data_IF_821179097998
#
_entry.id   IF_821179097998
#
_cell.length_a   1.000
_cell.length_b   1.000
_cell.length_c   1.000
_cell.angle_alpha   90.00
_cell.angle_beta   90.00
_cell.angle_gamma   90.00
#
_symmetry.space_group_name_H-M   'P 1'
#
loop_
_entity.id
_entity.type
_entity.pdbx_description
1 polymer ?
#
# COMPACT_ATOMS: atom_id res chain seq x y z
N UNK A 1 -15.32 3.12 -5.59
CA UNK A 1 -14.54 4.23 -5.98
C UNK A 1 -13.44 4.09 -5.90
N UNK A 2 -12.77 5.42 -6.09
CA UNK A 2 -10.99 5.43 -5.62
C UNK A 2 -10.43 5.03 -6.76
N UNK A 3 -9.57 5.20 -6.33
CA UNK A 3 -8.08 4.13 -7.61
C UNK A 3 -8.71 2.78 -8.27
N UNK A 4 -9.56 1.96 -7.84
CA UNK A 4 -10.07 1.09 -8.70
C UNK A 4 -10.89 1.30 -10.04
N UNK A 5 -11.79 2.10 -10.37
CA UNK A 5 -12.26 2.59 -11.60
C UNK A 5 -11.14 2.31 -12.27
N UNK A 6 -9.97 3.23 -12.39
CA UNK A 6 -8.75 2.69 -13.62
C UNK A 6 -7.87 1.55 -13.61
N UNK A 7 -8.21 0.71 -12.66
CA UNK A 7 -7.73 -0.79 -12.96
C UNK A 7 -8.56 -1.58 -13.58
N UNK A 8 -8.34 -1.43 -14.52
CA UNK A 8 -9.37 -2.57 -15.74
C UNK A 8 -9.01 -3.80 -15.64
N UNK A 9 -7.62 -4.19 -14.74
CA UNK A 9 -7.20 -5.56 -15.16
C UNK A 9 -7.95 -5.92 -14.11
N UNK A 10 -7.94 -7.87 -14.38
CA UNK A 10 -8.51 -8.88 -13.85
C UNK A 10 -7.27 -9.10 -12.51
N UNK A 11 -8.22 -9.68 -11.36
CA UNK A 11 -7.70 -9.96 -10.47
C UNK A 11 -8.05 -9.85 -9.31
N UNK A 12 -9.56 -8.81 -9.22
CA UNK A 12 -10.40 -8.49 -7.72
C UNK A 12 -11.37 -9.19 -7.52
N UNK A 13 -11.31 -9.82 -5.70
CA UNK A 13 -12.52 -9.92 -6.12
C UNK A 13 -12.45 -11.88 -5.43
N UNK A 14 -11.10 -12.56 -5.72
CA UNK A 14 -11.24 -13.71 -5.51
C UNK A 14 -11.45 -14.52 -4.15
N UNK A 15 -11.26 -13.68 -2.99
CA UNK A 15 -11.02 -14.06 -1.89
C UNK A 15 -12.06 -13.51 -1.35
N UNK A 16 -12.71 -12.38 -1.40
CA UNK A 16 -14.05 -11.52 -1.24
C UNK A 16 -15.58 -12.18 -1.90
N UNK A 17 -15.31 -12.15 -3.03
CA UNK A 17 -16.71 -12.45 -3.80
C UNK A 17 -16.41 -13.79 -4.55
N UNK A 18 -15.02 -14.98 -4.74
CA UNK A 18 -15.00 -15.87 -4.91
C UNK A 18 -15.22 -15.80 -6.73
N UNK A 19 -15.05 -14.96 -7.31
CA UNK A 19 -15.11 -14.18 -8.77
C UNK A 19 -13.82 -13.95 -9.26
N UNK A 20 -13.22 -13.99 -10.40
CA UNK A 20 -12.09 -12.96 -10.61
C UNK A 20 -12.62 -12.11 -11.19
N UNK A 21 -13.14 -10.51 -10.47
CA UNK A 21 -13.53 -9.01 -11.06
C UNK A 21 -12.30 -8.44 -12.03
N UNK A 22 -12.63 -7.12 -12.53
CA UNK A 22 -11.74 -5.66 -12.93
C UNK A 22 -12.16 -4.58 -11.78
N UNK A 23 -11.31 -3.43 -11.54
CA UNK A 23 -11.53 -2.77 -10.17
C UNK A 23 -13.12 -2.32 -10.19
N UNK A 24 -13.39 -1.65 -11.45
CA UNK A 24 -14.79 -1.25 -11.83
C UNK A 24 -15.89 -2.40 -11.20
N UNK A 25 -15.59 -3.20 -11.75
CA UNK A 25 -16.78 -4.16 -11.44
C UNK A 25 -16.80 -4.60 -9.69
N UNK A 26 -15.63 -5.21 -8.94
CA UNK A 26 -15.27 -4.31 -7.86
C UNK A 26 -15.63 -3.78 -7.05
N UNK A 27 -15.45 -2.37 -7.46
CA UNK A 27 -16.26 -1.23 -7.02
C UNK A 27 -17.75 -0.94 -6.97
N UNK A 28 -18.44 -1.73 -8.02
CA UNK A 28 -19.73 -1.49 -8.34
C UNK A 28 -20.47 -1.95 -7.26
N UNK A 29 -19.72 -3.57 -6.40
CA UNK A 29 -20.39 -4.62 -5.66
C UNK A 29 -20.34 -3.93 -4.63
N UNK A 30 -19.69 -2.52 -4.22
CA UNK A 30 -19.75 -1.90 -2.98
C UNK A 30 -20.93 -1.02 -2.58
N UNK A 31 -20.29 -0.22 -3.97
CA UNK A 31 -21.29 1.01 -4.51
C UNK A 31 -22.91 0.61 -4.05
N UNK A 32 -22.86 -0.84 -5.00
CA UNK A 32 -24.43 -1.05 -4.90
C UNK A 32 -24.74 -1.14 -3.23
N UNK A 33 -24.29 -2.18 -2.64
CA UNK A 33 -24.16 -2.09 -1.46
C UNK A 33 -24.07 -1.26 -0.34
N UNK A 34 -23.87 -0.27 -0.43
CA UNK A 34 -23.61 1.46 0.54
C UNK A 34 -25.53 2.11 0.13
N UNK A 35 -25.98 1.99 -1.31
CA UNK A 35 -27.07 2.30 -2.13
C UNK A 35 -28.08 1.72 -1.14
N UNK A 36 -27.77 0.31 -1.05
CA UNK A 36 -29.17 -0.65 -0.76
C UNK A 36 -29.23 -0.24 0.91
N UNK A 37 -28.31 -0.21 1.14
CA UNK A 37 -28.13 0.43 2.69
C UNK A 37 -28.22 1.73 3.31
N UNK A 38 -28.98 3.13 2.03
CA UNK A 38 -28.90 4.20 2.42
C UNK A 38 -27.65 4.85 2.93
N UNK A 39 -26.68 4.51 2.91
CA UNK A 39 -25.55 5.27 3.69
C UNK A 39 -25.33 6.24 2.81
N UNK A 40 -25.03 7.17 3.30
CA UNK A 40 -25.00 8.96 3.08
C UNK A 40 -23.79 9.01 2.76
N UNK A 41 -23.62 9.69 1.22
CA UNK A 41 -22.50 10.09 0.79
C UNK A 41 -22.31 11.45 0.22
N UNK A 42 -21.46 11.72 -0.11
CA UNK A 42 -20.87 13.10 -0.40
C UNK A 42 -19.81 12.75 -1.75
N UNK A 43 -20.10 13.42 -2.89
CA UNK A 43 -19.21 13.26 -3.74
C UNK A 43 -17.92 14.65 -4.16
N UNK A 44 -17.65 14.70 -4.85
CA UNK A 44 -16.94 15.63 -4.90
C UNK A 44 -16.72 17.03 -3.79
N UNK A 45 -16.08 16.34 -2.94
CA UNK A 45 -16.18 16.95 -1.07
C UNK A 45 -14.83 16.65 -0.72
N UNK A 46 -14.24 17.62 -0.33
CA UNK A 46 -12.84 17.44 0.10
C UNK A 46 -12.68 18.54 1.96
N UNK A 47 -12.17 16.94 2.43
CA UNK A 47 -12.02 17.19 4.29
C UNK A 47 -11.01 17.73 4.10
N UNK A 48 -11.23 19.13 4.46
CA UNK A 48 -9.62 20.01 5.00
C UNK A 48 -9.14 20.22 6.05
N UNK A 49 -10.43 19.27 6.93
CA UNK A 49 -9.36 19.47 8.99
C UNK A 49 -10.27 18.11 9.07
N UNK A 50 -9.34 17.66 10.13
CA UNK A 50 -9.99 16.52 11.49
C UNK A 50 -9.46 16.99 12.61
N UNK A 51 -9.95 17.34 13.68
CA UNK A 51 -9.79 17.03 15.00
C UNK A 51 -9.54 16.10 15.85
N UNK A 52 -8.63 15.83 16.89
CA UNK A 52 -9.17 14.70 18.04
C UNK A 52 -10.13 14.65 18.66
N UNK A 53 -10.93 15.78 18.74
CA UNK A 53 -12.44 15.60 19.31
C UNK A 53 -13.15 14.98 18.39
N UNK A 54 -12.76 14.94 17.05
CA UNK A 54 -13.73 14.21 15.91
C UNK A 54 -14.79 15.29 15.13
N UNK A 55 -14.03 16.44 15.22
CA UNK A 55 -14.68 17.80 14.38
C UNK A 55 -13.91 17.48 13.42
N UNK A 56 -14.86 17.45 11.86
CA UNK A 56 -14.30 17.28 10.64
C UNK A 56 -14.87 18.49 9.64
N UNK A 57 -14.06 19.28 9.28
CA UNK A 57 -14.01 20.34 8.12
C UNK A 57 -14.27 19.83 7.11
N UNK A 58 -15.13 20.32 6.36
CA UNK A 58 -15.14 19.82 4.68
C UNK A 58 -15.77 20.80 3.92
N UNK A 59 -15.41 20.71 2.24
CA UNK A 59 -16.02 21.90 1.54
C UNK A 59 -15.92 20.99 -0.13
N UNK A 60 -17.37 21.53 -0.42
CA UNK A 60 -17.52 21.30 -1.56
C UNK A 60 -18.30 22.77 -2.23
N UNK A 61 -18.34 22.33 -3.69
CA UNK A 61 -19.48 23.48 -4.38
C UNK A 61 -20.64 23.68 -4.77
N UNK A 62 -21.39 22.62 -4.00
CA UNK A 62 -22.88 22.74 -3.76
C UNK A 62 -22.94 23.44 -2.77
N UNK A 63 -22.34 22.96 -1.02
CA UNK A 63 -23.10 23.27 0.20
C UNK A 63 -22.05 24.32 0.85
N UNK A 64 -20.52 24.77 0.13
CA UNK A 64 -19.93 25.46 0.64
C UNK A 64 -19.09 24.71 1.61
N UNK A 65 -18.99 25.28 3.05
CA UNK A 65 -18.06 24.66 3.81
C UNK A 65 -19.24 23.95 4.52
N UNK A 66 -18.45 23.10 5.35
CA UNK A 66 -19.42 21.83 6.00
C UNK A 66 -18.89 21.34 7.22
N UNK A 67 -19.31 21.77 8.51
CA UNK A 67 -19.35 21.44 9.80
C UNK A 67 -19.49 19.97 9.90
N UNK A 68 -19.29 18.88 10.38
CA UNK A 68 -19.49 17.53 11.18
C UNK A 68 -18.86 17.13 12.77
N UNK A 69 -19.83 17.30 13.16
CA UNK A 69 -19.11 16.38 14.63
C UNK A 69 -19.60 15.00 14.28
N UNK A 70 -18.25 14.33 14.52
CA UNK A 70 -18.84 12.65 14.81
C UNK A 70 -18.34 12.47 15.67
N UNK A 71 -19.07 10.74 15.95
CA UNK A 71 -18.89 9.86 17.90
C UNK A 71 -17.79 9.03 17.13
N UNK A 72 -17.54 8.45 15.65
CA UNK A 72 -16.42 8.06 15.44
C UNK A 72 -15.97 7.93 14.03
N UNK A 73 -14.85 8.06 13.50
CA UNK A 73 -14.12 8.58 12.34
C UNK A 73 -13.62 7.13 11.78
N UNK A 74 -13.44 6.61 10.62
CA UNK A 74 -13.01 5.78 9.78
C UNK A 74 -12.12 6.43 8.90
N UNK A 75 -11.16 6.58 9.08
CA UNK A 75 -9.45 7.06 7.52
C UNK A 75 -9.30 6.11 6.74
N UNK A 76 -10.00 6.34 5.51
CA UNK A 76 -9.84 5.37 4.64
C UNK A 76 -9.44 6.34 3.54
N UNK A 77 -8.68 7.28 3.53
CA UNK A 77 -7.77 8.53 2.76
C UNK A 77 -7.05 7.64 1.53
N UNK A 78 -6.13 6.32 1.62
CA UNK A 78 -5.66 5.95 0.97
C UNK A 78 -3.88 6.28 0.77
N UNK A 79 -3.88 5.97 -0.30
CA UNK A 79 -1.99 6.31 -0.38
C UNK A 79 -2.27 7.33 -1.73
N UNK A 80 -0.87 8.03 -1.76
CA UNK A 80 -0.33 8.11 -3.14
C UNK A 80 0.90 7.89 -3.56
N UNK A 81 0.85 7.80 -4.64
CA UNK A 81 2.46 7.71 -5.45
C UNK A 81 3.48 8.75 -5.24
N UNK A 82 4.87 7.78 -4.92
CA UNK A 82 5.66 8.84 -4.54
C UNK A 82 6.29 9.59 -5.82
N UNK A 83 6.36 10.88 -6.02
CA UNK A 83 6.48 11.70 -7.39
C UNK A 83 7.93 11.81 -7.64
N UNK A 84 8.20 11.95 -9.17
CA UNK A 84 9.27 13.00 -9.27
C UNK A 84 10.52 13.06 -8.25
N UNK A 85 9.98 14.57 -8.01
CA UNK A 85 10.15 15.31 -7.08
C UNK A 85 10.90 14.76 -5.66
N UNK A 86 10.26 13.64 -5.02
CA UNK A 86 10.65 12.73 -3.93
C UNK A 86 12.11 12.04 -3.89
N UNK A 87 12.36 11.79 -5.77
CA UNK A 87 13.09 11.13 -5.87
C UNK A 87 14.79 12.09 -5.81
N UNK A 88 14.72 13.39 -6.66
CA UNK A 88 15.49 14.20 -6.60
C UNK A 88 16.51 13.08 -7.24
N UNK A 89 15.63 12.60 -8.85
CA UNK A 89 16.89 12.36 -9.76
C UNK A 89 17.30 13.51 -10.42
N UNK A 90 18.62 13.88 -10.59
CA UNK A 90 19.35 14.66 -11.87
C UNK A 90 19.09 15.23 -13.02
N UNK A 91 18.59 16.56 -13.46
CA UNK A 91 18.68 16.66 -14.75
C UNK A 91 17.31 17.55 -15.05
N UNK A 92 16.87 17.80 -16.11
CA UNK A 92 15.90 18.31 -16.40
C UNK A 92 14.11 18.09 -16.01
N UNK A 93 12.85 19.02 -15.94
CA UNK A 93 11.96 18.63 -15.68
C UNK A 93 10.61 18.78 -16.72
N UNK A 94 11.14 18.08 -17.96
CA UNK A 94 10.18 18.23 -19.04
C UNK A 94 8.95 17.55 -18.90
N UNK A 95 8.01 17.55 -19.35
CA UNK A 95 7.17 16.77 -19.96
C UNK A 95 7.43 15.35 -20.18
N UNK A 96 6.31 14.16 -19.86
CA UNK A 96 6.75 12.99 -20.32
C UNK A 96 7.11 12.11 -18.92
N UNK A 97 7.40 12.83 -18.15
CA UNK A 97 7.51 12.21 -16.51
C UNK A 97 5.95 11.94 -15.69
N UNK A 98 5.63 10.96 -15.61
CA UNK A 98 4.16 10.93 -14.87
C UNK A 98 4.70 9.71 -13.70
N UNK A 99 3.85 9.57 -12.78
CA UNK A 99 3.58 8.40 -12.02
C UNK A 99 2.64 7.10 -12.77
N UNK A 100 3.23 5.85 -12.64
CA UNK A 100 2.95 5.08 -13.03
C UNK A 100 1.17 4.94 -12.89
N UNK A 101 0.73 5.21 -11.94
CA UNK A 101 -0.67 5.59 -11.66
C UNK A 101 -1.47 6.83 -12.33
N UNK A 102 -0.77 7.35 -12.85
CA UNK A 102 -0.98 8.48 -13.45
C UNK A 102 -1.15 8.28 -14.81
N UNK A 103 -0.43 7.46 -15.28
CA UNK A 103 -0.51 7.56 -16.68
C UNK A 103 -1.49 5.78 -16.75
N UNK A 104 -1.54 5.19 -15.94
CA UNK A 104 -2.39 4.42 -15.97
C UNK A 104 -4.53 5.26 -15.86
N UNK A 105 -4.56 6.22 -15.52
CA UNK A 105 -5.81 6.88 -15.47
C UNK A 105 -5.59 7.43 -16.74
N UNK A 106 -4.50 8.15 -17.81
CA UNK A 106 -4.66 9.04 -18.48
C UNK A 106 -4.89 7.31 -20.16
N UNK A 107 -4.68 6.83 -19.28
CA UNK A 107 -5.18 5.81 -20.53
C UNK A 107 -6.54 4.65 -20.54
N UNK A 108 -6.87 4.41 -18.87
CA UNK A 108 -7.44 3.92 -18.72
C UNK A 108 -8.83 4.46 -18.55
N UNK A 109 -8.55 5.91 -18.25
CA UNK A 109 -10.37 6.68 -17.93
C UNK A 109 -10.58 7.84 -19.00
N UNK A 110 -9.29 8.72 -19.63
CA UNK A 110 -9.15 9.38 -19.84
C UNK A 110 -9.15 9.58 -21.72
N UNK A 111 -8.74 8.15 -22.05
CA UNK A 111 -7.94 7.77 -23.38
C UNK A 111 -7.08 8.74 -23.84
N UNK A 112 -6.36 9.03 -23.09
CA UNK A 112 -4.77 9.50 -23.54
C UNK A 112 -3.74 8.90 -23.65
N UNK A 113 -2.63 8.64 -24.86
CA UNK A 113 -1.47 8.18 -24.70
C UNK A 113 -0.22 9.19 -24.04
N UNK A 114 0.10 8.66 -23.01
CA UNK A 114 1.16 9.73 -22.55
C UNK A 114 2.66 9.65 -23.45
N UNK A 115 2.92 8.99 -24.11
CA UNK A 115 3.85 8.29 -24.97
C UNK A 115 4.01 6.83 -25.85
N UNK A 116 5.21 7.42 -26.08
CA UNK A 116 5.07 5.72 -27.28
C UNK A 116 6.47 5.01 -27.01
N UNK A 117 7.54 5.75 -26.79
CA UNK A 117 8.67 5.32 -26.59
C UNK A 117 9.37 5.42 -24.83
N UNK A 118 8.97 3.85 -24.00
CA UNK A 118 8.64 4.01 -22.65
C UNK A 118 10.08 3.72 -21.93
N UNK A 119 10.35 4.26 -20.95
CA UNK A 119 11.06 3.66 -19.90
C UNK A 119 10.05 3.83 -18.33
N UNK A 120 10.30 2.60 -17.67
CA UNK A 120 9.75 1.99 -16.45
C UNK A 120 10.50 2.15 -15.39
N UNK A 121 10.51 3.21 -13.94
CA UNK A 121 11.53 3.20 -13.33
C UNK A 121 10.38 2.59 -11.83
N UNK A 122 10.95 1.49 -11.43
CA UNK A 122 10.28 0.67 -10.21
C UNK A 122 9.43 -0.37 -10.63
N UNK A 123 9.96 -1.70 -9.91
CA UNK A 123 9.06 -2.78 -10.86
C UNK A 123 7.70 -3.07 -9.70
N UNK A 124 7.18 -2.66 -9.05
CA UNK A 124 6.40 -2.39 -8.36
C UNK A 124 4.97 -3.04 -9.34
N UNK A 125 3.95 -3.47 -8.64
CA UNK A 125 2.96 -4.06 -9.45
C UNK A 125 2.00 -3.16 -10.45
N UNK A 126 1.83 -1.94 -10.10
CA UNK A 126 1.47 -0.76 -11.29
C UNK A 126 2.13 -0.60 -12.41
N UNK A 127 3.46 -0.54 -11.80
CA UNK A 127 4.70 -0.46 -13.17
C UNK A 127 4.67 -1.53 -13.69
N UNK A 128 4.59 -2.61 -13.45
CA UNK A 128 4.39 -4.06 -14.37
C UNK A 128 3.16 -3.93 -14.67
N UNK A 129 2.24 -3.67 -14.72
CA UNK A 129 0.65 -3.47 -15.12
C UNK A 129 1.08 -2.77 -16.17
N UNK A 130 1.21 -1.08 -15.92
CA UNK A 130 1.71 -0.44 -16.82
C UNK A 130 2.12 -0.49 -17.94
N UNK A 131 3.76 -1.26 -17.93
CA UNK A 131 4.40 -1.57 -18.69
C UNK A 131 3.52 -3.00 -19.44
N UNK A 132 2.97 -3.98 -19.59
CA UNK A 132 1.86 -4.70 -20.33
C UNK A 132 0.53 -3.42 -20.85
N UNK A 133 0.06 -2.49 -19.96
CA UNK A 133 -1.22 -1.60 -20.97
C UNK A 133 -0.71 -1.27 -21.38
N UNK A 134 0.42 -0.22 -22.09
CA UNK A 134 1.34 0.68 -22.75
C UNK A 134 1.81 -0.10 -23.76
N UNK A 135 2.07 -1.73 -23.80
CA UNK A 135 2.10 -2.24 -25.07
C UNK A 135 1.10 -2.93 -26.02
N UNK A 136 0.00 -2.80 -25.20
CA UNK A 136 -1.01 -3.22 -25.49
C UNK A 136 -1.97 -2.15 -26.41
N UNK A 137 -1.72 -0.68 -25.72
CA UNK A 137 -1.97 0.49 -26.60
C UNK A 137 -1.30 0.82 -27.84
N UNK A 138 -0.02 -0.10 -28.14
CA UNK A 138 0.92 0.64 -29.42
C UNK A 138 2.37 1.30 -29.02
N UNK A 139 2.50 1.41 -27.43
CA UNK A 139 3.41 1.85 -27.23
C UNK A 139 5.05 0.97 -27.07
N UNK A 140 5.91 1.26 -27.62
CA UNK A 140 7.08 0.59 -27.12
C UNK A 140 7.80 0.34 -25.63
N UNK A 141 7.90 -0.62 -24.96
CA UNK A 141 8.07 -0.44 -23.70
C UNK A 141 9.96 -0.80 -23.78
N UNK A 142 10.72 0.05 -23.32
CA UNK A 142 12.01 -0.43 -23.66
C UNK A 142 12.40 -1.10 -22.44
N UNK A 143 12.58 -0.36 -21.35
CA UNK A 143 12.43 -1.34 -19.90
C UNK A 143 11.72 -1.41 -19.05
N UNK A 144 11.91 -2.17 -17.94
CA UNK A 144 11.47 -1.96 -16.52
C UNK A 144 12.69 -1.92 -15.78
N UNK A 145 13.46 -0.64 -15.35
CA UNK A 145 14.60 -0.53 -14.26
C UNK A 145 13.88 -0.57 -13.15
N UNK A 146 14.56 -1.34 -11.54
CA UNK A 146 14.59 -1.83 -10.72
C UNK A 146 15.95 -1.67 -9.59
N UNK A 147 15.58 -0.76 -8.64
CA UNK A 147 16.66 -0.05 -8.13
C UNK A 147 17.28 -1.72 -6.98
N UNK A 148 16.76 -2.25 -6.52
CA UNK A 148 17.13 -3.53 -5.51
C UNK A 148 16.86 -4.61 -7.03
N UNK A 149 17.87 -5.90 -6.31
CA UNK A 149 18.23 -6.94 -6.50
C UNK A 149 17.33 -7.79 -7.23
N UNK A 150 15.69 -7.56 -6.73
CA UNK A 150 14.91 -8.14 -7.01
C UNK A 150 13.23 -7.32 -7.05
N UNK A 151 12.36 -8.05 -8.07
CA UNK A 151 11.01 -7.08 -8.46
C UNK A 151 10.47 -6.98 -6.71
N UNK A 152 9.68 -5.75 -6.80
CA UNK A 152 8.73 -5.58 -5.75
C UNK A 152 7.11 -5.88 -6.22
N UNK A 153 6.96 -6.51 -7.34
CA UNK A 153 6.09 -7.01 -7.39
C UNK A 153 5.04 -8.21 -7.56
N UNK A 154 4.25 -8.51 -7.83
CA UNK A 154 3.74 -10.24 -7.80
C UNK A 154 4.38 -11.09 -8.86
N UNK A 155 5.23 -12.31 -8.33
CA UNK A 155 5.61 -12.92 -9.33
C UNK A 155 4.64 -13.12 -10.71
N UNK A 156 3.13 -13.66 -10.53
CA UNK A 156 2.48 -13.41 -11.87
C UNK A 156 2.20 -12.11 -12.31
N UNK A 157 2.69 -11.44 -12.10
CA UNK A 157 2.38 -9.69 -12.93
C UNK A 157 3.96 -9.50 -13.77
N UNK A 158 5.15 -10.55 -13.43
CA UNK A 158 6.14 -9.93 -13.97
C UNK A 158 6.15 -11.49 -15.25
N UNK A 159 5.96 -12.52 -14.92
CA UNK A 159 5.54 -13.06 -16.44
C UNK A 159 4.48 -12.29 -16.69
N UNK A 160 3.53 -12.40 -16.83
CA UNK A 160 1.83 -12.17 -16.98
C UNK A 160 2.05 -10.17 -17.82
N UNK A 161 3.15 -9.43 -17.17
CA UNK A 161 3.23 -8.28 -17.90
C UNK A 161 4.64 -7.64 -18.39
N UNK A 162 5.78 -8.71 -18.19
CA UNK A 162 7.07 -8.19 -18.49
C UNK A 162 7.69 -9.49 -19.82
N UNK A 163 7.38 -10.63 -19.20
CA UNK A 163 8.01 -12.12 -19.50
C UNK A 163 7.40 -12.56 -21.32
N UNK A 164 5.75 -11.97 -20.97
CA UNK A 164 4.61 -12.52 -22.36
C UNK A 164 4.84 -11.80 -23.63
N UNK A 165 5.72 -10.72 -22.82
CA UNK A 165 5.58 -9.22 -23.95
C UNK A 165 7.34 -8.99 -24.27
N UNK A 166 7.88 -9.48 -23.70
CA UNK A 166 9.67 -9.60 -23.91
C UNK A 166 10.07 -8.65 -23.48
N UNK A 167 9.63 -7.32 -22.58
CA UNK A 167 9.88 -6.54 -22.06
C UNK A 167 11.04 -6.63 -20.56
N UNK A 168 12.38 -5.95 -21.09
CA UNK A 168 13.26 -6.24 -20.34
C UNK A 168 13.24 -5.93 -18.79
N UNK A 169 13.86 -6.42 -17.69
CA UNK A 169 13.58 -5.96 -16.39
C UNK A 169 15.02 -6.14 -16.07
N UNK A 170 15.47 -4.74 -15.62
CA UNK A 170 16.77 -4.08 -15.30
C UNK A 170 16.70 -4.41 -13.34
N UNK A 171 17.45 -5.49 -13.10
CA UNK A 171 17.72 -5.46 -11.67
C UNK A 171 18.75 -4.36 -11.24
N UNK A 172 19.01 -3.82 -9.93
CA UNK A 172 19.80 -3.03 -9.74
C UNK A 172 20.76 -1.84 -10.20
N UNK A 173 19.22 -1.30 -11.21
CA UNK A 173 19.60 -0.12 -12.19
C UNK A 173 18.53 0.64 -11.64
N UNK A 174 19.39 2.09 -11.45
CA UNK A 174 17.67 3.31 -11.72
C UNK A 174 18.66 4.20 -12.51
N UNK A 175 17.80 5.14 -12.67
CA UNK A 175 17.89 6.30 -13.59
C UNK A 175 18.99 7.60 -12.67
N UNK A 176 19.62 8.01 -13.38
CA UNK A 176 20.79 9.09 -12.72
C UNK A 176 20.63 10.33 -13.60
N UNK A 177 20.01 10.03 -14.74
CA UNK A 177 20.05 11.74 -15.43
C UNK A 177 18.71 12.16 -16.40
N UNK A 178 17.85 12.79 -16.80
CA UNK A 178 16.95 12.98 -17.08
C UNK A 178 17.34 14.24 -18.32
N UNK A 179 16.87 14.18 -19.75
CA UNK A 179 17.35 14.37 -20.45
C UNK A 179 16.02 15.38 -21.64
N UNK A 180 16.32 16.41 -22.04
CA UNK A 180 15.22 17.52 -22.68
C UNK A 180 15.06 18.23 -21.88
N UNK A 181 14.47 19.53 -22.47
CA UNK A 181 13.76 20.85 -21.62
C UNK A 181 12.32 20.77 -21.55
N UNK A 182 11.58 20.72 -22.75
CA UNK A 182 9.83 21.28 -23.15
C UNK A 182 9.60 19.05 -23.35
N UNK A 183 9.58 18.48 -23.43
CA UNK A 183 9.32 17.10 -22.89
C UNK A 183 10.65 16.05 -23.03
N UNK A 184 10.61 15.45 -22.42
CA UNK A 184 11.55 13.87 -22.34
C UNK A 184 12.16 13.67 -23.83
N UNK A 185 13.44 13.55 -23.63
CA UNK A 185 13.99 13.12 -24.90
C UNK A 185 15.06 11.30 -24.52
N UNK A 186 15.17 11.29 -23.53
CA UNK A 186 15.65 10.17 -23.16
C UNK A 186 16.04 10.29 -21.41
N UNK A 187 16.35 9.14 -20.84
CA UNK A 187 16.74 9.03 -19.46
C UNK A 187 18.41 8.15 -18.96
N UNK A 188 18.71 8.50 -18.42
CA UNK A 188 20.41 7.83 -18.08
C UNK A 188 20.71 6.57 -17.43
N UNK A 189 20.19 5.27 -17.55
CA UNK A 189 20.01 4.53 -16.55
C UNK A 189 21.68 3.98 -15.89
N UNK A 190 21.86 3.52 -14.41
CA UNK A 190 23.50 3.24 -13.94
C UNK A 190 23.01 1.93 -13.14
N UNK A 191 23.61 0.94 -13.27
CA UNK A 191 24.05 -0.09 -12.45
C UNK A 191 23.98 0.23 -11.19
N UNK A 192 23.48 -0.37 -10.07
CA UNK A 192 23.43 -0.18 -8.65
C UNK A 192 24.12 -0.90 -8.01
N UNK A 193 25.03 -0.54 -6.64
CA UNK A 193 26.34 -1.42 -5.82
C UNK A 193 25.14 -2.00 -4.97
N UNK A 194 25.92 -2.76 -3.75
CA UNK A 194 25.42 -3.02 -2.43
C UNK A 194 25.05 -1.93 -1.69
N UNK A 195 25.98 -0.87 -1.61
CA UNK A 195 25.40 -0.05 -1.24
C UNK A 195 24.34 1.08 -1.33
N UNK A 196 23.75 0.91 -2.65
CA UNK A 196 22.55 1.73 -3.25
C UNK A 196 23.03 3.00 -3.82
N UNK A 197 24.08 3.00 -4.29
CA UNK A 197 24.47 3.94 -5.15
C UNK A 197 25.05 3.59 -6.78
N UNK A 198 24.99 4.52 -7.36
CA UNK A 198 25.53 4.52 -8.60
C UNK A 198 26.30 3.96 -9.20
N UNK A 199 26.94 3.02 -9.78
CA UNK A 199 28.47 2.22 -9.90
C UNK A 199 28.74 3.46 -11.48
N UNK A 200 29.89 4.14 -11.05
CA UNK A 200 30.16 4.96 -12.02
C UNK A 200 30.80 4.44 -13.54
N UNK A 201 30.84 4.13 -14.29
CA UNK A 201 31.13 4.20 -15.57
C UNK A 201 30.17 2.87 -15.81
N UNK A 202 29.00 2.74 -15.31
CA UNK A 202 28.09 1.76 -16.19
C UNK A 202 26.81 2.97 -16.80
N UNK A 203 26.59 4.01 -16.90
CA UNK A 203 26.01 4.83 -17.40
C UNK A 203 25.59 4.62 -19.04
N UNK A 204 24.29 3.87 -19.29
CA UNK A 204 23.66 3.91 -20.16
C UNK A 204 22.49 4.59 -20.89
N UNK A 205 22.80 5.69 -21.97
CA UNK A 205 21.61 6.36 -22.18
C UNK A 205 20.61 5.87 -22.96
N UNK A 206 19.36 5.79 -22.35
CA UNK A 206 17.99 5.37 -23.47
C UNK A 206 17.22 6.21 -23.99
N UNK A 207 16.89 6.67 -25.49
CA UNK A 207 15.97 7.56 -25.79
C UNK A 207 14.55 7.15 -25.74
N UNK A 208 13.96 8.11 -24.83
CA UNK A 208 12.53 7.77 -24.38
C UNK A 208 11.92 9.17 -24.75
N UNK A 209 10.23 9.24 -24.96
CA UNK A 209 9.71 9.99 -24.34
C UNK A 209 8.58 10.25 -23.25
N UNK A 210 9.02 9.27 -22.91
CA UNK A 210 8.27 8.77 -21.18
C UNK A 210 8.78 8.07 -20.30
N UNK A 211 8.72 8.76 -19.19
CA UNK A 211 9.19 7.98 -17.67
C UNK A 211 8.08 7.77 -16.54
N UNK A 212 8.08 6.72 -17.03
CA UNK A 212 7.05 5.93 -15.82
C UNK A 212 7.69 6.20 -14.43
N UNK A 213 6.94 6.14 -13.48
CA UNK A 213 7.68 6.25 -12.02
C UNK A 213 6.86 5.34 -11.18
N UNK A 214 7.34 3.74 -10.89
CA UNK A 214 6.55 3.13 -10.08
C UNK A 214 7.32 2.99 -8.85
N UNK A 215 7.65 3.87 -7.58
CA UNK A 215 9.01 3.76 -6.92
C UNK A 215 8.28 3.74 -5.14
N UNK A 216 7.17 3.31 -5.32
CA UNK A 216 6.60 2.90 -3.77
C UNK A 216 5.63 4.11 -3.58
N UNK A 217 4.86 3.91 -2.53
CA UNK A 217 3.24 4.57 -2.40
C UNK A 217 3.88 5.54 -1.11
N UNK A 218 2.94 6.27 -0.67
CA UNK A 218 2.57 7.16 0.11
C UNK A 218 1.14 7.11 0.98
N UNK A 219 0.64 6.59 2.32
CA UNK A 219 -0.40 6.44 3.39
C UNK A 219 -0.10 8.12 3.59
N UNK A 220 -1.62 8.55 2.78
CA UNK A 220 -1.99 9.88 3.18
C UNK A 220 -2.36 10.31 4.51
N UNK A 221 -1.31 10.79 5.01
CA UNK A 221 -2.02 11.10 6.98
C UNK A 221 -2.07 12.53 7.30
N UNK A 222 -1.83 13.50 6.34
CA UNK A 222 -2.05 15.20 6.55
C UNK A 222 -3.11 15.03 7.20
N UNK A 223 -4.62 14.67 7.29
CA UNK A 223 -5.55 14.84 7.88
C UNK A 223 -5.27 14.00 9.48
N UNK A 224 -4.68 12.50 9.63
CA UNK A 224 -4.34 12.03 10.56
C UNK A 224 -3.41 12.74 11.64
N UNK A 225 -2.41 13.68 11.09
CA UNK A 225 -1.61 14.19 11.87
C UNK A 225 -2.32 15.45 12.50
N UNK A 226 -3.19 16.18 11.34
CA UNK A 226 -3.81 17.54 12.04
C UNK A 226 -4.90 16.89 13.44
N UNK A 227 -5.11 15.37 13.67
CA UNK A 227 -5.69 14.83 14.51
C UNK A 227 -5.18 14.46 15.42
N UNK A 228 -4.08 14.56 15.58
CA UNK A 228 -2.90 14.17 16.51
C UNK A 228 -2.83 11.89 16.73
N UNK A 229 -2.99 11.81 15.63
CA UNK A 229 -3.15 10.49 15.60
C UNK A 229 -1.58 10.11 15.19
N UNK A 230 -0.96 9.19 16.39
CA UNK A 230 0.32 8.65 16.23
C UNK A 230 0.44 8.03 14.73
N UNK A 231 1.90 8.13 14.13
CA UNK A 231 2.48 7.11 12.70
C UNK A 231 3.28 6.48 13.15
N UNK A 232 3.03 5.06 12.55
CA UNK A 232 4.21 4.29 12.67
C UNK A 232 5.31 4.55 11.89
N UNK A 233 6.79 4.29 11.73
CA UNK A 233 7.75 4.92 11.30
C UNK A 233 8.04 4.13 10.01
N UNK A 234 7.57 3.14 10.05
CA UNK A 234 7.64 2.02 8.72
C UNK A 234 6.81 2.17 7.99
N UNK A 235 5.51 2.17 8.00
CA UNK A 235 4.15 1.84 7.61
C UNK A 235 4.24 3.25 6.97
N UNK A 236 4.53 4.15 7.73
CA UNK A 236 4.05 5.95 7.32
C UNK A 236 2.63 6.11 7.79
N UNK A 237 1.64 4.68 8.06
CA UNK A 237 0.50 4.67 8.33
C UNK A 237 -0.44 5.03 9.98
N UNK A 238 -1.19 5.13 10.32
CA UNK A 238 -1.87 5.32 12.18
C UNK A 238 -1.21 3.91 12.91
N UNK A 239 -0.40 4.30 13.41
CA UNK A 239 -0.14 2.74 14.72
C UNK A 239 -1.82 2.72 15.38
N UNK A 240 -1.81 1.22 15.29
CA UNK A 240 -3.39 0.80 15.50
C UNK A 240 -3.53 -0.41 16.58
N UNK A 241 -4.31 -0.52 17.22
CA UNK A 241 -4.67 -1.83 18.01
C UNK A 241 -5.53 -3.02 17.16
N UNK A 242 -5.86 -3.98 17.96
CA UNK A 242 -6.59 -4.94 17.37
C UNK A 242 -7.90 -4.80 16.90
N UNK A 243 -8.55 -3.35 17.12
CA UNK A 243 -9.52 -3.29 16.61
C UNK A 243 -9.25 -1.99 15.16
N UNK A 244 -8.02 -2.10 15.13
CA UNK A 244 -8.07 -1.18 14.01
C UNK A 244 -8.07 0.57 14.71
N UNK A 245 -8.23 0.72 15.92
CA UNK A 245 -8.28 1.62 16.68
C UNK A 245 -7.38 2.78 16.97
N UNK A 246 -6.86 3.84 16.81
CA UNK A 246 -5.43 4.82 16.64
C UNK A 246 -5.30 4.78 18.02
N UNK A 247 -4.31 5.87 18.86
CA UNK A 247 -4.31 6.30 19.64
C UNK A 247 -5.22 7.45 20.33
N UNK A 248 -6.06 7.96 18.99
CA UNK A 248 -7.47 8.70 19.25
C UNK A 248 -8.81 8.24 19.43
N UNK A 249 -9.14 8.16 20.52
CA UNK A 249 -10.20 6.80 21.08
C UNK A 249 -11.52 7.71 19.96
N UNK A 250 -12.11 6.56 19.36
CA UNK A 250 -13.28 6.11 18.33
C UNK A 250 -12.46 7.32 16.97
N UNK A 251 -11.24 7.38 16.81
CA UNK A 251 -10.75 7.35 15.19
C UNK A 251 -9.79 6.11 14.99
N UNK A 252 -10.08 5.33 14.16
CA UNK A 252 -10.23 4.06 13.31
C UNK A 252 -8.96 4.27 11.94
N UNK A 253 -8.38 3.20 11.29
CA UNK A 253 -7.85 3.48 10.16
C UNK A 253 -7.54 1.69 9.23
N UNK A 254 -7.81 2.03 8.34
CA UNK A 254 -7.73 0.69 7.50
C UNK A 254 -7.25 1.12 5.59
N UNK A 255 -7.36 -0.04 5.30
CA UNK A 255 -6.44 0.24 3.75
C UNK A 255 -5.32 0.58 3.59
N UNK A 256 -4.99 1.15 2.43
CA UNK A 256 -3.47 1.95 2.58
C UNK A 256 -2.97 2.98 3.01
N UNK A 257 -4.17 3.48 3.69
CA UNK A 257 -3.79 4.61 4.41
C UNK A 257 -2.84 4.16 5.79
N UNK A 258 -3.54 2.64 6.44
CA UNK A 258 -2.72 2.36 7.50
C UNK A 258 -1.60 1.66 6.95
N UNK A 259 -1.75 0.65 6.12
CA UNK A 259 -0.07 0.11 5.56
C UNK A 259 -0.65 -0.05 3.81
N UNK A 260 0.33 0.00 2.77
CA UNK A 260 0.05 -0.90 1.54
C UNK A 260 0.01 -2.34 1.10
N UNK A 261 -1.15 -2.51 1.04
CA UNK A 261 -1.63 -3.93 0.24
C UNK A 261 -1.33 -4.31 -0.83
N UNK A 262 -1.10 -5.71 -1.03
CA UNK A 262 -0.98 -6.04 -2.41
C UNK A 262 -2.26 -6.45 -2.99
N UNK A 263 -3.57 -6.82 -2.21
CA UNK A 263 -4.76 -7.52 -2.27
C UNK A 263 -5.50 -6.45 -1.88
N UNK A 264 -6.50 -6.27 -2.74
CA UNK A 264 -7.44 -4.80 -2.89
C UNK A 264 -8.96 -5.99 -1.23
N UNK A 265 -8.55 -7.44 -1.32
CA UNK A 265 -9.43 -7.85 -0.67
C UNK A 265 -9.61 -7.37 0.84
N UNK A 266 -7.67 -7.69 0.91
CA UNK A 266 -7.23 -7.14 2.56
C UNK A 266 -8.13 -6.14 2.67
N UNK A 267 -7.77 -5.00 1.58
CA UNK A 267 -8.91 -3.98 2.30
C UNK A 267 -9.95 -4.17 2.84
N UNK A 268 -10.56 -4.83 1.85
CA UNK A 268 -12.36 -4.55 2.18
C UNK A 268 -11.97 -5.72 3.83
N UNK A 269 -11.36 -6.70 3.82
CA UNK A 269 -11.35 -7.47 5.25
C UNK A 269 -10.90 -6.45 6.22
N UNK A 270 -10.26 -5.59 5.92
CA UNK A 270 -9.70 -4.44 7.19
C UNK A 270 -11.02 -3.44 7.48
N UNK A 271 -11.17 -3.12 7.08
CA UNK A 271 -12.43 -2.40 6.40
C UNK A 271 -13.47 -2.77 7.11
N UNK A 272 -13.77 -3.99 6.81
CA UNK A 272 -14.84 -4.75 7.63
C UNK A 272 -14.99 -4.59 9.23
N UNK A 273 -13.66 -5.18 9.39
CA UNK A 273 -13.35 -4.75 10.81
C UNK A 273 -12.83 -3.44 11.77
N UNK A 274 -13.07 -2.97 11.01
CA UNK A 274 -12.76 -1.05 11.48
C UNK A 274 -14.36 -0.53 11.51
N UNK A 275 -15.13 -1.12 10.47
CA UNK A 275 -16.54 -0.69 10.39
C UNK A 275 -17.37 -1.29 11.63
N UNK A 276 -17.17 -2.16 11.91
CA UNK A 276 -17.85 -3.19 13.11
C UNK A 276 -17.21 -2.44 14.53
N UNK A 277 -15.96 -2.45 14.55
CA UNK A 277 -14.90 -1.74 15.68
C UNK A 277 -15.46 -0.64 16.11
N UNK A 278 -15.67 0.32 15.45
CA UNK A 278 -16.76 2.11 15.44
C UNK A 278 -17.89 1.96 15.62
N UNK A 279 -18.73 1.08 15.17
CA UNK A 279 -20.36 0.68 15.36
C UNK A 279 -19.97 0.30 16.96
N UNK A 280 -19.10 -0.90 17.43
CA UNK A 280 -19.37 -1.25 18.85
C UNK A 280 -18.75 -0.15 19.75
N UNK A 281 -17.62 1.00 19.33
CA UNK A 281 -17.25 2.26 20.06
C UNK A 281 -18.08 3.10 19.91
N UNK A 282 -19.52 3.55 19.31
CA UNK A 282 -20.56 4.29 19.24
C UNK A 282 -21.69 3.59 19.98
N UNK A 283 -21.43 2.39 20.17
CA UNK A 283 -22.45 1.90 21.54
C UNK A 283 -22.19 1.82 22.63
N UNK A 284 -20.72 2.37 22.89
CA UNK A 284 -20.48 2.17 24.28
C UNK A 284 -19.62 0.84 24.48
N UNK A 285 -19.74 0.33 23.62
CA UNK A 285 -19.04 -1.36 23.89
C UNK A 285 -17.29 -1.61 24.52
N UNK A 286 -16.59 -0.27 24.27
CA UNK A 286 -15.42 -0.34 24.17
C UNK A 286 -14.76 -0.61 25.52
N UNK A 287 -14.27 -1.75 26.08
CA UNK A 287 -13.88 -2.11 27.08
C UNK A 287 -12.62 -1.06 27.13
N UNK A 288 -12.40 -0.89 28.33
CA UNK A 288 -11.30 0.09 28.75
C UNK A 288 -10.28 -1.14 29.45
N UNK A 289 -8.98 -1.51 28.46
CA UNK A 289 -8.40 -2.85 28.91
C UNK A 289 -6.94 -1.72 29.78
N UNK A 290 -7.03 -1.90 30.73
CA UNK A 290 -5.75 -1.97 31.22
C UNK A 290 -4.43 -2.24 30.86
N UNK A 291 -4.50 -3.67 29.93
CA UNK A 291 -2.91 -3.87 29.34
C UNK A 291 -3.15 -4.02 28.06
N UNK A 292 -1.89 -3.91 27.40
CA UNK A 292 -1.84 -3.89 26.30
C UNK A 292 -0.45 -4.67 26.12
N UNK A 293 -0.07 -5.35 24.94
CA UNK A 293 0.78 -6.04 24.63
C UNK A 293 1.15 -5.53 22.96
N UNK A 294 2.41 -5.18 22.95
CA UNK A 294 3.04 -4.76 22.21
C UNK A 294 3.58 -6.37 21.01
N UNK A 295 3.38 -5.72 19.85
CA UNK A 295 3.41 -6.36 18.60
C UNK A 295 4.60 -5.89 17.61
N UNK A 296 5.59 -6.79 17.88
CA UNK A 296 6.93 -6.11 17.18
C UNK A 296 7.65 -6.81 16.26
N UNK A 297 7.73 -6.72 15.10
CA UNK A 297 8.75 -7.20 14.16
C UNK A 297 10.16 -7.20 14.47
N UNK A 298 11.05 -8.11 14.10
CA UNK A 298 12.19 -8.15 14.03
C UNK A 298 13.28 -9.06 13.28
N UNK A 299 14.30 -8.97 13.08
CA UNK A 299 15.20 -10.02 12.38
C UNK A 299 14.42 -10.72 10.93
N UNK A 300 14.51 -9.72 10.27
CA UNK A 300 13.62 -10.30 8.77
C UNK A 300 12.07 -9.36 8.46
N UNK A 301 11.64 -9.47 9.65
CA UNK A 301 10.27 -8.96 9.94
C UNK A 301 10.43 -7.38 10.05
N UNK A 302 10.01 -6.67 8.75
CA UNK A 302 9.88 -5.04 8.53
C UNK A 302 8.61 -4.29 9.68
N UNK A 303 7.79 -4.62 9.96
CA UNK A 303 6.69 -3.90 11.02
C UNK A 303 5.45 -5.22 11.20
N UNK A 304 4.42 -4.63 12.12
CA UNK A 304 3.23 -5.62 12.24
C UNK A 304 2.32 -4.48 12.20
N UNK A 305 1.14 -5.03 11.70
CA UNK A 305 -0.50 -4.25 11.98
C UNK A 305 -1.44 -5.65 12.44
N UNK A 306 -1.79 -5.25 13.53
CA UNK A 306 -1.72 -3.96 14.35
C UNK A 306 -0.26 -3.77 14.96
N UNK A 307 -0.02 -2.84 15.72
CA UNK A 307 1.35 -2.79 16.59
C UNK A 307 0.98 -3.23 17.95
N UNK A 308 -0.36 -3.18 18.16
CA UNK A 308 -0.60 -3.08 19.84
C UNK A 308 -2.17 -4.21 20.09
N UNK A 309 -2.25 -5.20 21.25
CA UNK A 309 -3.32 -5.61 21.24
C UNK A 309 -3.56 -5.68 22.91
N UNK A 310 -5.37 -5.51 23.15
CA UNK A 310 -5.74 -5.86 24.18
C UNK A 310 -6.34 -7.04 24.46
N UNK A 311 -5.66 -8.02 25.29
CA UNK A 311 -6.35 -9.29 25.23
C UNK A 311 -7.90 -9.40 25.66
N UNK A 312 -8.06 -8.41 26.47
CA UNK A 312 -9.63 -8.22 27.04
C UNK A 312 -10.61 -7.47 26.19
N UNK A 313 -10.21 -7.08 24.61
CA UNK A 313 -10.83 -6.28 23.98
C UNK A 313 -11.00 -7.01 22.97
N UNK A 314 -10.08 -8.04 22.41
CA UNK A 314 -9.62 -8.93 21.49
C UNK A 314 -10.92 -10.09 21.22
N UNK A 315 -11.10 -10.56 20.13
CA UNK A 315 -11.80 -12.09 20.02
C UNK A 315 -11.10 -12.99 20.82
N UNK A 316 -11.60 -14.07 19.87
CA UNK A 316 -10.38 -15.36 20.09
C UNK A 316 -9.64 -15.56 19.51
N UNK A 317 -9.42 -14.29 18.41
CA UNK A 317 -7.82 -13.71 17.47
C UNK A 317 -7.86 -12.88 17.33
N UNK A 318 -6.54 -12.53 16.43
CA UNK A 318 -6.68 -11.59 15.66
C UNK A 318 -5.35 -11.99 14.61
N UNK A 319 -5.87 -11.51 13.43
CA UNK A 319 -4.74 -11.68 12.19
C UNK A 319 -4.01 -9.93 12.07
N UNK A 320 -2.51 -10.52 12.58
CA UNK A 320 -1.68 -9.74 12.61
C UNK A 320 -0.90 -9.91 11.09
N UNK A 321 -0.85 -8.67 9.93
CA UNK A 321 0.15 -8.56 8.90
C UNK A 321 1.15 -7.98 8.80
N UNK A 322 2.21 -8.50 8.48
CA UNK A 322 3.72 -7.79 8.07
C UNK A 322 4.26 -8.05 6.60
N UNK A 323 5.07 -7.49 6.53
CA UNK A 323 6.27 -7.55 5.70
C UNK A 323 7.60 -7.63 6.07
N UNK A 324 7.97 -8.71 5.09
CA UNK A 324 9.89 -9.44 5.15
C UNK A 324 10.34 -8.32 4.48
N UNK A 325 11.58 -8.07 4.66
CA UNK A 325 12.29 -7.30 4.39
C UNK A 325 13.55 -7.46 3.43
N UNK A 326 13.42 -8.94 3.19
CA UNK A 326 14.22 -9.31 1.71
C UNK A 326 13.31 -10.45 1.52
N UNK A 327 13.61 -10.82 -0.03
CA UNK A 327 13.12 -12.62 -0.55
C UNK A 327 13.98 -13.12 0.91
N UNK A 328 13.03 -14.28 1.02
CA UNK A 328 13.75 -15.53 1.99
C UNK A 328 12.69 -16.82 1.38
N UNK A 329 14.05 -17.57 1.25
CA UNK A 329 13.48 -19.31 0.62
C UNK A 329 14.19 -20.33 1.87
N UNK A 330 12.91 -21.37 1.75
CA UNK A 330 13.01 -22.42 2.71
C UNK A 330 13.54 -21.82 4.15
N UNK A 331 13.24 -20.61 4.68
CA UNK A 331 13.44 -19.81 6.36
C UNK A 331 11.92 -20.71 7.06
N UNK A 332 11.83 -20.35 8.04
CA UNK A 332 10.97 -19.90 8.81
C UNK A 332 10.39 -19.12 9.61
N UNK A 333 9.24 -19.24 9.39
CA UNK A 333 8.40 -17.50 10.64
C UNK A 333 8.28 -18.31 11.51
N UNK A 334 8.67 -17.69 12.51
CA UNK A 334 8.63 -17.64 14.31
C UNK A 334 7.75 -16.42 15.17
N UNK A 335 6.99 -16.99 15.82
CA UNK A 335 6.58 -16.22 16.57
C UNK A 335 6.64 -16.70 18.24
N UNK A 336 6.71 -14.98 18.80
CA UNK A 336 7.84 -15.32 20.21
C UNK A 336 6.77 -14.35 20.92
N UNK A 337 6.13 -15.15 22.36
CA UNK A 337 5.17 -14.49 23.42
C UNK A 337 6.32 -14.17 24.60
N UNK A 338 6.76 -13.44 24.81
CA UNK A 338 7.72 -13.01 26.05
C UNK A 338 9.15 -13.85 26.28
N UNK A 339 9.31 -14.12 24.84
CA UNK A 339 10.48 -14.65 24.54
C UNK A 339 10.63 -16.55 24.30
N UNK A 340 9.20 -16.71 24.64
CA UNK A 340 8.61 -18.18 24.71
C UNK A 340 8.28 -18.62 22.83
N UNK A 341 8.64 -19.28 22.31
CA UNK A 341 8.73 -19.73 20.95
C UNK A 341 6.97 -20.14 21.22
N UNK A 342 6.10 -19.44 20.32
CA UNK A 342 4.79 -20.05 20.18
C UNK A 342 4.82 -20.63 19.01
N UNK A 343 5.23 -20.53 17.79
CA UNK A 343 5.20 -20.64 16.30
C UNK A 343 6.36 -20.59 15.74
N UNK A 344 6.40 -21.71 14.60
CA UNK A 344 7.83 -21.92 13.90
C UNK A 344 6.92 -22.94 13.05
N UNK A 345 6.97 -22.05 11.40
CA UNK A 345 6.69 -22.65 10.34
C UNK A 345 7.70 -22.29 8.99
N UNK A 346 7.79 -23.12 8.55
CA UNK A 346 8.17 -23.12 7.69
C UNK A 346 7.45 -22.58 6.14
N UNK A 347 8.37 -21.48 5.56
CA UNK A 347 7.87 -20.82 4.31
C UNK A 347 8.70 -21.09 3.54
N UNK A 348 8.38 -21.28 1.80
CA UNK A 348 8.90 -21.75 0.96
C UNK A 348 10.06 -20.79 0.55
N UNK A 349 9.08 -19.75 0.17
CA UNK A 349 9.16 -18.63 0.01
C UNK A 349 8.33 -17.15 0.59
N UNK A 350 9.24 -16.36 1.35
CA UNK A 350 8.45 -15.13 1.74
C UNK A 350 9.42 -13.69 0.79
N UNK A 351 8.48 -13.20 0.27
CA UNK A 351 8.81 -11.31 -0.32
C UNK A 351 8.11 -10.65 0.07
N UNK A 352 9.12 -9.59 -0.04
CA UNK A 352 8.66 -8.11 0.30
C UNK A 352 7.56 -7.59 -0.49
N UNK A 353 7.53 -7.55 -1.70
CA UNK A 353 5.79 -7.73 -2.42
C UNK A 353 4.96 -8.32 -1.62
N UNK A 354 4.80 -9.13 -1.22
CA UNK A 354 3.49 -10.15 -0.54
C UNK A 354 3.30 -9.57 1.03
N UNK A 355 1.91 -9.50 1.22
CA UNK A 355 1.44 -9.51 2.91
C UNK A 355 1.53 -11.05 2.98
N UNK A 356 2.38 -10.95 4.33
CA UNK A 356 2.07 -12.38 5.32
C UNK A 356 1.16 -11.83 6.78
N UNK A 357 0.59 -12.94 7.14
CA UNK A 357 -0.14 -13.07 7.92
C UNK A 357 -0.06 -13.68 9.02
N UNK A 358 -0.15 -13.67 10.07
CA UNK A 358 -0.20 -14.68 11.49
C UNK A 358 -1.65 -14.52 12.09
N UNK A 359 -2.04 -15.36 12.33
CA UNK A 359 -3.64 -15.28 13.58
C UNK A 359 -2.71 -15.82 14.98
N UNK A 360 -3.02 -14.89 16.03
CA UNK A 360 -2.47 -14.55 16.91
C UNK A 360 -3.94 -14.79 17.96
N UNK A 361 -3.92 -15.89 18.66
CA UNK A 361 -4.98 -16.17 19.70
C UNK A 361 -4.85 -15.82 20.84
N UNK A 362 -5.88 -15.29 21.52
CA UNK A 362 -6.21 -14.64 22.92
C UNK A 362 -5.52 -16.00 24.31
N UNK A 363 -5.71 -16.82 23.94
CA UNK A 363 -5.01 -18.02 24.74
C UNK A 363 -3.76 -17.71 24.66
N UNK A 364 -2.91 -18.14 23.52
CA UNK A 364 -1.58 -17.59 23.47
C UNK A 364 -1.00 -16.62 24.08
N UNK A 365 -1.66 -15.22 24.32
CA UNK A 365 -1.39 -14.29 25.36
C UNK A 365 -1.14 -14.43 26.46
N UNK A 366 -1.87 -15.52 27.06
CA UNK A 366 -2.38 -16.01 28.56
C UNK A 366 -2.20 -14.87 29.24
N UNK A 367 -2.48 -14.78 30.78
CA UNK A 367 -3.03 -13.43 31.54
C UNK A 367 -1.57 -12.49 31.83
N UNK A 368 -0.27 -12.60 31.32
CA UNK A 368 0.83 -11.84 31.84
C UNK A 368 1.61 -11.26 30.34
N UNK A 369 1.04 -11.90 29.21
CA UNK A 369 2.00 -11.10 28.02
C UNK A 369 2.20 -9.61 28.19
N UNK A 370 3.42 -9.25 27.57
CA UNK A 370 3.79 -7.90 27.90
C UNK A 370 4.46 -7.42 25.97
N UNK A 371 5.06 -8.74 25.43
CA UNK A 371 5.68 -8.70 23.78
C UNK A 371 5.34 -9.67 23.57
N UNK A 372 4.58 -9.50 22.10
CA UNK A 372 4.81 -10.53 20.74
C UNK A 372 5.89 -10.41 20.01
N UNK A 373 6.87 -11.04 19.40
CA UNK A 373 7.76 -10.82 18.38
C UNK A 373 7.42 -11.69 17.28
N UNK A 374 7.97 -10.94 15.91
CA UNK A 374 7.88 -11.96 14.56
C UNK A 374 8.65 -11.67 14.02
N UNK A 375 9.92 -12.76 13.85
CA UNK A 375 10.92 -13.15 12.99
C UNK A 375 10.86 -13.46 11.96
N UNK A 376 12.18 -13.86 11.21
CA UNK A 376 12.59 -15.11 9.94
C UNK A 376 13.81 -15.77 10.74
N UNK A 377 13.47 -16.74 10.71
CA UNK A 377 14.76 -17.77 11.12
C UNK A 377 15.43 -18.61 9.82
N UNK A 378 16.64 -19.32 10.71
CA UNK A 378 17.13 -20.40 9.64
C UNK A 378 16.71 -21.86 9.90
N UNK A 379 16.35 -22.43 10.93
CA UNK A 379 15.90 -23.47 11.40
C UNK A 379 15.88 -23.62 13.16
#
# INVERSE_FOLDING_TARGET
GGILNQCIHNGFGLHTFKEELTGPEYAARYITQALERKIEYKLNTMVLSISKDKHITAVNREEGLIEIDARAIILTMGCRERSRGALNIPGYRPAGIYSAGTAQRLVNLEGFMPGREVVILGSGDIGLIMARRMTLEGAHVKCVAELLPYSGGLKRNIVQCLHDYDIPLLLSHTVVDIHGRERLEGVTLAEVGPDRKPVPGSEKYIPCDTLLLSVGLLPENELSEGAEVTLDRVTGGPAVNESLETNVPGIFACGNVLHVHDLVDYVSEEAARAGRAAAKFVRGGTPKSARVVKLTGRDGVRYTVPQTVRPAAMGESVVVRFRVANPYYGKYLSCYVDGERISHRKKQIMAPGEMESFTLTREALGESAKEVVFCVEEE
#
